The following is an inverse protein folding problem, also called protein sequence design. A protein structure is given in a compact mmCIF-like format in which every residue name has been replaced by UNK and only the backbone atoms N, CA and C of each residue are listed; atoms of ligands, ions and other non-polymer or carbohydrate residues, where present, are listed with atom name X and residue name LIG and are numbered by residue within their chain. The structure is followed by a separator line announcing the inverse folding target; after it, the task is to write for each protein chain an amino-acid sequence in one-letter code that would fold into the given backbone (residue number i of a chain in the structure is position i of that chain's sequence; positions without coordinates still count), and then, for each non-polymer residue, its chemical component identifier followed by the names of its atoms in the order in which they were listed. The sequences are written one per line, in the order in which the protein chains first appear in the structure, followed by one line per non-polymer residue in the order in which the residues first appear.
data_IF_002909968137
#
_entry.id   IF_002909968137
#
_cell.length_a   1.000
_cell.length_b   1.000
_cell.length_c   1.000
_cell.angle_alpha   90.00
_cell.angle_beta   90.00
_cell.angle_gamma   90.00
#
_symmetry.space_group_name_H-M   'P 1'
#
loop_
_entity.id
_entity.type
_entity.pdbx_description
1 polymer ?
#
# COMPACT_ATOMS: atom_id res chain seq x y z
N UNK A 1 -14.10 -41.37 18.26
CA UNK A 1 -13.21 -40.60 19.40
C UNK A 1 -12.48 -40.12 18.33
N UNK A 2 -13.11 -38.70 17.02
CA UNK A 2 -11.94 -37.91 16.68
C UNK A 2 -12.83 -36.32 15.94
N UNK A 3 -12.88 -35.75 16.66
CA UNK A 3 -13.62 -34.13 16.44
C UNK A 3 -13.10 -33.35 17.50
N UNK A 4 -12.10 -33.20 17.76
CA UNK A 4 -11.94 -31.94 18.96
C UNK A 4 -10.17 -31.58 18.21
N UNK A 5 -10.33 -31.90 17.25
CA UNK A 5 -8.73 -30.72 16.60
C UNK A 5 -8.79 -29.73 15.70
N UNK A 6 -9.84 -29.99 14.95
CA UNK A 6 -10.65 -28.97 14.04
C UNK A 6 -10.83 -27.89 14.70
N UNK A 7 -11.61 -27.64 16.09
CA UNK A 7 -11.81 -26.40 16.37
C UNK A 7 -10.41 -25.77 17.11
N UNK A 8 -10.12 -25.97 17.64
CA UNK A 8 -8.65 -25.71 17.99
C UNK A 8 -7.99 -25.19 16.99
N UNK A 9 -7.54 -25.71 16.16
CA UNK A 9 -7.12 -24.82 14.77
C UNK A 9 -7.72 -23.82 14.16
N UNK A 10 -9.25 -23.48 14.07
CA UNK A 10 -9.84 -22.64 13.60
C UNK A 10 -9.97 -21.49 14.57
N UNK A 11 -9.78 -22.07 16.21
CA UNK A 11 -9.37 -20.75 16.91
C UNK A 11 -8.26 -20.38 17.56
N UNK A 12 -7.06 -20.74 16.99
CA UNK A 12 -5.83 -20.49 16.67
C UNK A 12 -6.08 -19.64 15.73
N UNK A 13 -6.21 -19.61 14.19
CA UNK A 13 -6.30 -18.78 13.18
C UNK A 13 -7.17 -17.98 13.46
N UNK A 14 -8.68 -17.71 14.35
CA UNK A 14 -9.01 -16.80 13.91
C UNK A 14 -8.39 -15.80 15.05
N UNK A 15 -7.98 -16.16 16.64
CA UNK A 15 -7.06 -15.51 17.40
C UNK A 15 -5.54 -14.77 16.72
N UNK A 16 -5.07 -15.28 15.74
CA UNK A 16 -4.00 -14.56 14.79
C UNK A 16 -4.33 -13.76 13.83
N UNK A 17 -5.45 -14.14 13.17
CA UNK A 17 -5.89 -12.89 12.99
C UNK A 17 -6.43 -11.69 13.10
N UNK A 18 -6.95 -11.94 14.47
CA UNK A 18 -7.40 -10.92 15.32
C UNK A 18 -6.21 -9.98 15.98
N UNK A 19 -5.08 -10.72 15.89
CA UNK A 19 -3.90 -10.17 16.54
C UNK A 19 -3.50 -9.25 15.36
N UNK A 20 -3.33 -9.73 14.47
CA UNK A 20 -2.69 -9.01 12.63
C UNK A 20 -3.67 -7.98 12.52
N UNK A 21 -4.95 -8.02 12.81
CA UNK A 21 -6.10 -7.08 12.49
C UNK A 21 -5.66 -5.51 13.72
N UNK A 22 -5.68 -6.08 15.22
CA UNK A 22 -5.14 -4.92 15.92
C UNK A 22 -4.03 -4.24 15.80
N UNK A 23 -2.73 -4.93 15.55
CA UNK A 23 -1.23 -4.34 14.99
C UNK A 23 -1.59 -3.79 13.97
N UNK A 24 -2.66 -4.04 13.00
CA UNK A 24 -2.69 -3.12 12.06
C UNK A 24 -3.16 -2.18 12.52
N UNK A 25 -4.11 -1.79 13.49
CA UNK A 25 -4.49 -0.80 13.98
C UNK A 25 -4.01 0.06 15.05
N UNK A 26 -2.84 -0.33 15.31
CA UNK A 26 -2.17 0.38 16.76
C UNK A 26 -1.10 1.05 15.45
N UNK A 27 -0.82 2.23 15.90
CA UNK A 27 0.12 3.34 15.07
C UNK A 27 1.17 3.10 16.18
N UNK A 28 2.46 2.68 15.36
CA UNK A 28 3.63 2.15 15.91
C UNK A 28 4.95 3.31 15.98
N UNK A 29 5.79 3.33 16.72
CA UNK A 29 6.34 4.45 16.94
C UNK A 29 7.90 4.40 15.80
N UNK A 30 7.73 3.50 15.04
CA UNK A 30 8.76 2.86 14.25
C UNK A 30 8.05 3.74 12.61
N UNK A 31 6.97 3.80 12.73
CA UNK A 31 6.24 4.51 11.51
C UNK A 31 6.62 5.97 11.70
N UNK A 32 6.24 6.41 13.00
CA UNK A 32 6.70 8.17 13.13
C UNK A 32 7.96 8.16 13.00
N UNK A 33 8.76 7.68 13.29
CA UNK A 33 10.44 7.48 13.12
C UNK A 33 10.86 7.57 11.46
N UNK A 34 10.38 6.73 11.19
CA UNK A 34 10.02 6.82 9.51
C UNK A 34 9.36 8.05 9.23
N UNK A 35 8.12 7.91 9.09
CA UNK A 35 7.62 9.07 8.50
C UNK A 35 8.85 11.12 8.90
N UNK A 36 9.16 11.00 9.93
CA UNK A 36 9.73 12.34 10.28
C UNK A 36 11.08 12.00 9.64
N UNK A 37 12.07 10.81 9.55
CA UNK A 37 13.49 10.58 9.06
C UNK A 37 13.08 11.00 7.49
N UNK A 38 11.77 10.69 7.08
CA UNK A 38 11.56 10.87 5.44
C UNK A 38 11.29 12.53 4.97
N UNK A 39 10.98 13.12 5.72
CA UNK A 39 10.43 14.60 5.78
C UNK A 39 12.01 14.72 4.30
N UNK A 40 11.68 16.20 3.91
CA UNK A 40 12.63 16.72 3.26
C UNK A 40 12.77 17.94 3.57
N UNK A 41 14.21 18.39 3.82
CA UNK A 41 14.66 19.86 3.97
C UNK A 41 14.62 20.80 3.21
N UNK A 42 14.45 21.85 3.50
CA UNK A 42 14.78 23.19 2.92
C UNK A 42 13.04 23.31 2.37
N UNK A 43 11.95 23.04 3.59
CA UNK A 43 10.79 23.00 2.44
C UNK A 43 9.88 24.10 3.51
N UNK A 44 9.10 24.91 2.61
CA UNK A 44 8.52 25.55 3.77
C UNK A 44 7.33 25.14 4.48
N UNK A 45 7.47 25.92 5.82
CA UNK A 45 6.46 25.30 6.89
C UNK A 45 4.83 25.95 6.48
N UNK A 46 3.97 25.16 7.20
CA UNK A 46 2.36 25.53 7.36
C UNK A 46 2.36 26.79 7.69
N UNK A 47 0.93 27.20 8.16
CA UNK A 47 0.37 28.09 9.29
C UNK A 47 1.06 28.32 10.84
N UNK A 48 1.42 26.83 11.04
CA UNK A 48 2.43 26.43 12.20
C UNK A 48 3.84 27.09 12.51
N UNK A 49 4.41 27.69 10.80
CA UNK A 49 5.70 28.16 11.27
C UNK A 49 6.69 26.88 11.47
N UNK A 50 6.47 25.86 11.87
CA UNK A 50 7.21 24.81 12.02
C UNK A 50 8.19 24.16 10.92
N UNK A 51 9.53 24.30 10.96
CA UNK A 51 10.25 23.46 9.80
C UNK A 51 10.32 22.08 10.01
N UNK A 52 10.89 21.23 8.94
CA UNK A 52 10.91 19.86 8.95
C UNK A 52 12.30 19.46 9.72
N UNK A 53 13.11 20.49 9.82
CA UNK A 53 14.48 20.24 10.67
C UNK A 53 14.50 20.00 11.72
N UNK A 54 13.37 21.14 12.11
CA UNK A 54 13.14 21.54 13.68
C UNK A 54 12.82 20.34 14.19
N UNK A 55 11.63 19.52 13.56
CA UNK A 55 11.05 17.61 14.34
C UNK A 55 11.99 17.47 14.26
N UNK A 56 12.99 17.24 13.38
CA UNK A 56 14.00 16.01 13.28
C UNK A 56 15.30 16.54 14.29
N UNK A 57 15.25 17.69 14.53
CA UNK A 57 16.15 17.96 15.48
C UNK A 57 15.85 17.75 17.01
N UNK A 58 14.78 17.33 17.26
CA UNK A 58 14.15 16.63 18.42
C UNK A 58 14.51 15.67 19.12
N UNK A 59 15.36 15.07 18.09
CA UNK A 59 15.53 13.30 18.45
C UNK A 59 14.79 12.73 19.18
N UNK A 60 15.15 11.86 19.74
CA UNK A 60 14.23 10.60 20.44
C UNK A 60 13.07 11.23 21.28
N UNK A 61 13.20 11.95 21.45
CA UNK A 61 11.99 12.78 22.51
C UNK A 61 11.11 13.01 22.23
N UNK A 62 11.61 13.61 21.05
CA UNK A 62 10.85 14.36 19.61
C UNK A 62 9.94 13.32 19.41
N UNK A 63 10.31 12.28 19.04
CA UNK A 63 9.70 11.16 18.33
C UNK A 63 8.84 10.08 18.91
N UNK A 64 8.79 10.61 20.46
CA UNK A 64 8.06 9.99 21.93
C UNK A 64 7.18 11.06 21.67
N UNK A 65 6.74 12.23 21.83
CA UNK A 65 5.86 12.93 21.99
C UNK A 65 5.06 13.25 20.55
N UNK A 66 5.56 12.98 19.36
CA UNK A 66 4.80 12.77 18.03
C UNK A 66 3.96 11.26 17.87
N UNK A 67 4.80 10.48 19.00
CA UNK A 67 4.12 9.07 19.20
C UNK A 67 2.74 8.70 20.02
N UNK A 68 3.09 9.34 20.92
CA UNK A 68 1.78 9.84 21.98
C UNK A 68 0.75 10.56 21.29
N UNK A 69 1.23 12.36 20.46
CA UNK A 69 0.34 12.98 20.02
C UNK A 69 -0.31 11.80 18.57
N UNK A 70 0.30 11.72 17.91
CA UNK A 70 -0.11 10.67 16.50
C UNK A 70 -1.29 9.98 17.10
N UNK A 71 -0.96 9.12 17.78
CA UNK A 71 -1.78 8.04 18.75
C UNK A 71 -3.27 8.53 19.13
N UNK A 72 -2.84 9.39 19.72
CA UNK A 72 -4.11 10.05 20.17
C UNK A 72 -5.29 10.74 19.28
N UNK A 73 -4.65 11.51 18.14
CA UNK A 73 -5.72 11.55 17.23
C UNK A 73 -6.28 10.37 16.37
N UNK A 74 -5.03 9.39 16.23
CA UNK A 74 -5.55 8.10 15.29
C UNK A 74 -6.82 7.50 16.48
N UNK A 75 -6.60 6.94 17.66
CA UNK A 75 -7.79 6.48 18.47
C UNK A 75 -9.29 7.53 18.48
N UNK A 76 -8.60 8.73 18.87
CA UNK A 76 -9.90 9.51 18.63
C UNK A 76 -10.59 10.06 17.09
N UNK A 77 -9.79 9.80 16.12
CA UNK A 77 -10.03 10.14 14.82
C UNK A 77 -10.49 11.94 14.57
N UNK A 78 -9.89 12.29 15.67
CA UNK A 78 -10.12 14.07 15.54
C UNK A 78 -8.60 14.78 15.24
N UNK A 79 -8.64 15.20 13.92
CA UNK A 79 -7.49 16.16 13.82
C UNK A 79 -7.41 17.13 14.01
N UNK A 80 -6.17 17.52 14.97
CA UNK A 80 -5.70 19.22 15.29
C UNK A 80 -6.77 20.48 14.08
N UNK A 81 -7.01 21.25 14.73
CA UNK A 81 -7.46 22.30 14.03
C UNK A 81 -6.09 22.87 13.04
N UNK A 82 -5.07 23.04 13.58
CA UNK A 82 -4.14 23.97 13.19
C UNK A 82 -3.50 22.81 11.40
N UNK A 83 -3.64 21.53 12.18
CA UNK A 83 -3.04 20.44 11.02
C UNK A 83 -4.78 20.38 9.93
N UNK A 84 -5.95 20.58 10.06
CA UNK A 84 -6.78 20.90 8.90
C UNK A 84 -6.62 22.28 8.15
N UNK A 85 -5.64 23.39 8.16
CA UNK A 85 -5.14 24.45 7.73
C UNK A 85 -4.31 24.07 6.49
N UNK A 86 -4.19 24.66 5.73
CA UNK A 86 -3.45 24.98 4.73
C UNK A 86 -3.70 26.46 4.23
N UNK A 87 -1.85 26.96 3.82
CA UNK A 87 -1.38 28.13 3.17
C UNK A 87 -1.71 28.01 1.29
N UNK A 88 -2.63 28.62 1.12
CA UNK A 88 -2.55 28.48 -0.56
C UNK A 88 -2.06 29.29 -1.01
N UNK A 89 -0.63 29.17 -2.37
CA UNK A 89 -0.01 30.11 -3.03
C UNK A 89 0.07 29.69 -4.50
N UNK A 90 -0.54 30.61 -4.99
CA UNK A 90 -0.98 30.99 -6.24
C UNK A 90 0.46 30.76 -7.01
N UNK A 91 1.31 29.93 -7.68
CA UNK A 91 2.67 30.64 -8.44
C UNK A 91 2.12 30.22 -9.98
N UNK A 92 2.83 31.64 -10.62
CA UNK A 92 2.71 31.48 -11.94
C UNK A 92 3.25 30.63 -12.99
N UNK A 93 2.75 30.21 -13.95
CA UNK A 93 3.24 29.40 -15.31
C UNK A 93 3.30 30.17 -16.52
N UNK A 94 4.42 29.63 -16.94
CA UNK A 94 4.21 30.40 -18.50
C UNK A 94 2.76 30.81 -18.83
N UNK A 95 2.68 32.11 -19.49
CA UNK A 95 1.30 32.94 -20.58
C UNK A 95 1.08 34.27 -19.66
N UNK A 96 -0.10 34.60 -20.30
CA UNK A 96 -0.54 35.86 -19.73
C UNK A 96 -1.07 35.72 -18.09
N UNK A 97 -0.50 36.38 -16.90
CA UNK A 97 -0.54 36.77 -15.91
C UNK A 97 -2.12 36.99 -15.52
N UNK A 98 -2.73 37.60 -16.27
CA UNK A 98 -3.76 37.84 -16.06
C UNK A 98 -5.12 36.71 -16.14
N UNK A 99 -4.79 35.75 -16.75
CA UNK A 99 -5.16 34.08 -16.49
C UNK A 99 -5.64 33.39 -15.53
N UNK A 100 -6.65 33.27 -14.94
CA UNK A 100 -6.05 32.37 -13.51
C UNK A 100 -5.76 30.90 -13.56
N UNK A 101 -6.30 30.66 -15.06
CA UNK A 101 -5.59 29.22 -15.68
C UNK A 101 -3.98 29.00 -15.74
N UNK A 102 -3.48 29.99 -15.73
CA UNK A 102 -1.64 30.16 -15.82
C UNK A 102 -1.24 29.95 -14.35
N UNK A 103 -1.75 30.08 -13.43
CA UNK A 103 -1.35 29.43 -12.02
C UNK A 103 -1.64 28.20 -11.81
N UNK A 104 -0.67 27.74 -10.89
CA UNK A 104 -0.63 26.52 -10.44
C UNK A 104 -0.38 26.68 -8.87
N UNK A 105 -1.88 26.25 -7.71
CA UNK A 105 -1.57 26.78 -6.53
C UNK A 105 -1.01 25.23 -5.81
N UNK A 106 0.03 25.69 -4.81
CA UNK A 106 0.86 25.12 -3.80
C UNK A 106 0.29 25.05 -2.72
N UNK A 107 -0.34 23.93 -1.92
CA UNK A 107 -1.07 24.42 -0.20
C UNK A 107 0.16 23.84 0.02
N UNK A 108 0.61 24.42 1.53
CA UNK A 108 1.59 24.62 2.15
C UNK A 108 0.70 24.00 3.55
N UNK A 109 0.94 22.75 3.65
CA UNK A 109 0.12 22.14 5.39
C UNK A 109 1.27 21.65 6.02
N UNK A 110 0.96 22.05 7.67
CA UNK A 110 2.02 21.35 8.60
C UNK A 110 2.80 20.47 8.31
N UNK A 111 4.11 20.37 8.85
CA UNK A 111 5.28 19.03 8.52
C UNK A 111 4.47 18.05 9.56
N UNK A 112 3.93 18.37 10.53
CA UNK A 112 3.44 17.87 11.83
C UNK A 112 2.52 16.89 11.13
N UNK A 113 1.52 17.64 10.48
CA UNK A 113 0.28 16.77 9.77
C UNK A 113 0.62 16.22 8.36
N UNK A 114 1.49 15.86 7.72
CA UNK A 114 2.48 15.34 6.59
C UNK A 114 2.97 13.94 7.24
N UNK A 115 3.36 14.19 8.48
CA UNK A 115 4.10 13.14 9.56
C UNK A 115 2.89 11.56 9.38
N UNK A 116 1.94 11.86 9.82
CA UNK A 116 0.53 11.01 10.20
C UNK A 116 -0.51 10.91 9.08
N UNK A 117 -0.07 12.19 7.84
CA UNK A 117 -0.49 11.73 6.80
C UNK A 117 -0.08 10.75 5.46
N UNK A 118 1.60 10.26 5.70
CA UNK A 118 2.72 10.05 5.08
C UNK A 118 2.11 8.32 5.65
N UNK A 119 2.48 8.16 7.02
CA UNK A 119 2.03 6.49 7.42
C UNK A 119 0.16 5.86 6.73
N UNK A 120 -0.52 6.97 6.90
CA UNK A 120 -1.94 6.72 6.64
C UNK A 120 -1.83 6.02 4.83
N UNK A 121 -0.65 6.89 4.34
CA UNK A 121 -0.83 6.87 3.14
C UNK A 121 0.10 5.69 3.05
N UNK A 122 1.15 4.86 3.75
CA UNK A 122 1.77 4.32 3.48
C UNK A 122 1.20 3.06 3.76
N UNK A 123 0.56 2.37 4.80
CA UNK A 123 -0.69 1.49 5.41
C UNK A 123 -1.91 1.57 4.03
N UNK A 124 -2.17 2.57 3.31
CA UNK A 124 -2.64 2.49 2.30
C UNK A 124 -2.74 1.93 1.00
N UNK A 125 -1.29 2.24 0.66
CA UNK A 125 -0.51 1.68 -0.43
C UNK A 125 -0.59 0.42 -0.63
N UNK A 126 0.20 -0.07 0.93
CA UNK A 126 0.35 -1.80 0.94
C UNK A 126 -0.93 -2.35 0.67
N UNK A 127 -2.14 -1.87 1.03
CA UNK A 127 -3.26 -2.63 0.97
C UNK A 127 -3.86 -2.91 -0.81
N UNK A 128 -3.21 -1.41 -0.94
CA UNK A 128 -3.96 -1.55 -2.50
C UNK A 128 -3.16 -2.11 -3.39
N UNK A 129 -2.38 -1.30 -3.39
CA UNK A 129 -0.82 -2.86 -3.98
C UNK A 129 -1.31 -4.23 -4.11
N UNK A 130 -1.26 -4.95 -2.85
CA UNK A 130 -1.88 -6.49 -2.40
C UNK A 130 -3.20 -6.67 -3.32
N UNK A 131 -4.25 -5.92 -2.90
CA UNK A 131 -5.47 -6.22 -3.30
C UNK A 131 -5.19 -5.94 -5.11
N UNK A 132 -4.72 -4.88 -5.36
CA UNK A 132 -4.94 -4.56 -7.09
C UNK A 132 -3.97 -5.06 -7.72
N UNK A 133 -2.64 -5.09 -6.98
CA UNK A 133 -1.87 -5.58 -8.50
C UNK A 133 -2.30 -7.27 -8.49
N UNK A 134 -2.43 -8.06 -7.23
CA UNK A 134 -3.30 -9.24 -7.33
C UNK A 134 -4.46 -9.41 -8.12
N UNK A 135 -5.37 -8.93 -7.91
CA UNK A 135 -6.59 -8.86 -8.91
C UNK A 135 -6.77 -8.42 -10.07
N UNK A 136 -5.47 -7.64 -10.66
CA UNK A 136 -4.94 -7.54 -11.80
C UNK A 136 -4.06 -8.73 -13.07
N UNK A 137 -3.44 -8.85 -12.09
CA UNK A 137 -2.61 -9.79 -12.44
C UNK A 137 -3.09 -11.29 -12.74
N UNK A 138 -3.90 -11.31 -11.50
CA UNK A 138 -5.26 -12.85 -12.11
C UNK A 138 -6.26 -12.71 -13.02
N UNK A 139 -6.75 -11.24 -13.24
CA UNK A 139 -7.85 -10.82 -14.17
C UNK A 139 -6.87 -11.01 -15.55
N UNK A 140 -5.66 -10.60 -15.44
CA UNK A 140 -5.03 -10.66 -16.80
C UNK A 140 -4.16 -11.73 -17.57
N UNK A 141 -4.22 -12.72 -16.52
CA UNK A 141 -4.18 -14.25 -16.75
C UNK A 141 -5.00 -15.01 -17.34
N UNK A 142 -6.20 -14.37 -16.48
CA UNK A 142 -7.41 -15.15 -17.05
C UNK A 142 -7.55 -14.75 -19.19
N UNK A 143 -7.62 -13.47 -19.07
CA UNK A 143 -7.31 -13.16 -20.54
C UNK A 143 -6.43 -13.98 -21.59
N UNK A 144 -4.91 -14.00 -21.06
CA UNK A 144 -3.98 -14.43 -21.48
C UNK A 144 -4.26 -15.94 -22.02
N UNK A 145 -4.93 -16.70 -21.10
CA UNK A 145 -5.10 -18.06 -21.31
C UNK A 145 -5.95 -18.20 -22.26
N UNK A 146 -7.00 -17.64 -22.58
CA UNK A 146 -8.55 -18.10 -23.00
C UNK A 146 -7.97 -17.39 -24.58
N UNK A 147 -6.88 -16.83 -24.53
CA UNK A 147 -6.88 -15.68 -26.48
C UNK A 147 -5.12 -16.29 -26.47
N UNK A 148 -5.07 -16.66 -28.20
CA UNK A 148 -3.83 -17.28 -28.60
C UNK A 148 -3.01 -15.87 -29.01
N UNK A 149 -2.80 -15.07 -27.98
CA UNK A 149 -1.75 -13.79 -27.95
C UNK A 149 -0.05 -14.32 -28.15
N UNK A 150 0.60 -13.37 -28.89
CA UNK A 150 1.70 -13.11 -28.58
C UNK A 150 2.41 -12.77 -26.94
N UNK A 151 1.83 -12.43 -26.07
CA UNK A 151 2.26 -11.93 -24.56
C UNK A 151 2.02 -13.60 -23.95
N UNK A 152 0.88 -14.53 -24.70
CA UNK A 152 0.79 -16.03 -23.72
C UNK A 152 2.15 -17.02 -24.34
N UNK A 153 2.55 -16.87 -25.49
CA UNK A 153 3.84 -17.18 -25.39
C UNK A 153 5.11 -16.62 -25.27
N UNK A 154 5.15 -14.96 -24.93
CA UNK A 154 5.92 -14.90 -24.23
C UNK A 154 6.08 -15.16 -22.75
N UNK A 155 5.02 -15.70 -22.08
CA UNK A 155 4.99 -15.69 -20.59
C UNK A 155 5.06 -17.07 -20.46
N UNK A 156 4.09 -17.66 -21.89
CA UNK A 156 4.89 -19.55 -21.50
C UNK A 156 6.18 -19.99 -21.98
N UNK A 157 7.05 -19.11 -22.44
CA UNK A 157 8.63 -19.39 -23.30
C UNK A 157 9.08 -19.84 -21.89
N UNK A 158 9.55 -21.06 -22.28
CA UNK A 158 11.02 -21.26 -21.55
C UNK A 158 12.53 -21.05 -22.05
N UNK A 159 12.89 -19.64 -21.29
CA UNK A 159 14.19 -18.91 -22.05
C UNK A 159 15.29 -20.43 -21.40
N UNK A 160 15.98 -20.92 -23.04
CA UNK A 160 16.95 -21.44 -22.27
C UNK A 160 18.13 -20.90 -21.66
N UNK A 161 19.41 -20.95 -20.69
CA UNK A 161 20.32 -20.56 -20.88
C UNK A 161 20.55 -20.28 -19.59
N UNK A 162 22.14 -19.61 -18.92
CA UNK A 162 21.74 -19.56 -17.47
C UNK A 162 21.78 -18.50 -17.02
N UNK A 163 21.04 -18.17 -15.88
CA UNK A 163 20.13 -16.95 -15.26
C UNK A 163 21.14 -16.06 -14.91
N UNK A 164 21.18 -14.92 -15.54
CA UNK A 164 21.75 -13.66 -15.41
C UNK A 164 21.52 -12.81 -14.29
N UNK A 165 23.00 -12.65 -13.75
CA UNK A 165 22.97 -11.91 -12.36
C UNK A 165 21.93 -10.65 -12.39
N UNK A 166 21.04 -10.77 -10.92
CA UNK A 166 20.30 -9.36 -11.20
C UNK A 166 18.56 -9.58 -12.18
N UNK A 167 18.95 -10.32 -12.45
CA UNK A 167 17.29 -10.90 -12.85
C UNK A 167 16.13 -11.61 -11.54
N UNK A 168 15.11 -11.12 -11.51
CA UNK A 168 14.34 -11.54 -10.02
C UNK A 168 14.12 -13.35 -9.76
N UNK A 169 14.46 -13.55 -9.33
CA UNK A 169 14.07 -14.97 -9.08
C UNK A 169 12.95 -15.50 -9.17
N UNK A 170 11.83 -14.86 -8.20
CA UNK A 170 10.42 -14.89 -8.44
C UNK A 170 9.66 -14.32 -9.96
N UNK A 171 9.01 -15.91 -10.78
CA UNK A 171 8.44 -15.24 -12.32
C UNK A 171 6.74 -14.54 -11.82
N UNK A 172 6.32 -14.59 -12.60
CA UNK A 172 5.35 -14.21 -12.19
C UNK A 172 4.56 -15.29 -12.17
N UNK A 173 4.81 -16.57 -12.64
CA UNK A 173 3.68 -18.08 -12.82
C UNK A 173 3.86 -18.31 -11.17
N UNK A 174 5.15 -18.41 -10.13
CA UNK A 174 4.91 -18.44 -9.02
C UNK A 174 3.73 -17.37 -8.22
N UNK A 175 3.09 -16.35 -8.69
CA UNK A 175 2.40 -15.58 -7.74
C UNK A 175 1.27 -15.98 -8.11
N UNK A 176 0.61 -16.78 -9.28
CA UNK A 176 -0.39 -16.98 -9.68
C UNK A 176 -0.55 -18.71 -9.30
N UNK A 177 0.35 -19.10 -9.49
CA UNK A 177 0.44 -20.24 -8.32
C UNK A 177 0.05 -20.54 -6.75
N UNK A 178 1.13 -19.57 -6.44
CA UNK A 178 0.52 -18.91 -4.25
C UNK A 178 -0.71 -18.58 -4.57
N UNK A 179 -0.99 -17.78 -5.32
CA UNK A 179 -2.29 -17.02 -5.19
C UNK A 179 -3.47 -17.70 -5.47
N UNK A 180 -3.36 -18.64 -6.35
CA UNK A 180 -4.70 -19.60 -6.85
C UNK A 180 -4.36 -21.15 -5.49
N UNK A 181 -3.49 -21.06 -4.82
CA UNK A 181 -3.05 -22.15 -4.16
C UNK A 181 -3.34 -23.79 -5.47
N UNK A 182 -2.49 -23.78 -6.65
CA UNK A 182 -2.47 -24.75 -7.42
C UNK A 182 -1.75 -24.13 -8.52
N UNK A 183 -1.60 -25.22 -9.34
CA UNK A 183 -0.53 -25.23 -10.42
C UNK A 183 -0.49 -24.39 -11.37
N UNK A 184 -0.08 -23.39 -12.10
CA UNK A 184 -0.05 -22.79 -13.41
C UNK A 184 -1.19 -23.72 -14.94
N UNK A 185 -0.57 -24.73 -14.77
CA UNK A 185 -1.89 -25.68 -15.50
C UNK A 185 -2.91 -26.09 -14.89
N UNK A 186 -3.21 -26.37 -13.98
CA UNK A 186 -4.79 -26.34 -13.64
C UNK A 186 -4.91 -24.81 -13.74
N UNK A 187 -4.82 -23.80 -12.98
CA UNK A 187 -4.81 -22.54 -12.99
C UNK A 187 -5.74 -21.78 -14.40
N UNK A 188 -4.72 -22.41 -15.95
CA UNK A 188 -5.18 -22.43 -16.86
C UNK A 188 -6.48 -23.37 -17.41
N UNK A 189 -6.64 -24.73 -17.06
CA UNK A 189 -7.72 -24.79 -17.16
C UNK A 189 -9.09 -24.54 -16.37
N UNK A 190 -9.00 -23.66 -15.38
CA UNK A 190 -9.96 -22.86 -14.76
C UNK A 190 -10.55 -21.74 -15.50
N UNK A 191 -9.42 -21.25 -16.20
CA UNK A 191 -9.98 -20.33 -16.89
C UNK A 191 -11.02 -19.95 -18.04
N UNK A 192 -10.82 -21.22 -18.65
CA UNK A 192 -11.84 -21.74 -19.49
C UNK A 192 -13.49 -21.58 -19.30
N UNK A 193 -13.42 -21.35 -18.19
CA UNK A 193 -15.18 -20.52 -17.53
C UNK A 193 -14.99 -19.41 -16.91
N UNK A 194 -15.59 -18.66 -17.38
CA UNK A 194 -15.00 -16.97 -17.00
C UNK A 194 -15.40 -16.60 -16.02
N UNK A 195 -17.07 -17.45 -15.50
CA UNK A 195 -17.56 -16.97 -14.22
C UNK A 195 -17.16 -17.57 -13.06
N UNK A 196 -16.67 -18.90 -12.99
CA UNK A 196 -15.79 -19.88 -12.43
C UNK A 196 -14.20 -19.27 -11.49
N UNK A 197 -13.81 -18.92 -12.83
CA UNK A 197 -12.42 -17.94 -13.07
C UNK A 197 -12.71 -16.51 -12.32
N UNK A 198 -13.57 -15.90 -12.53
CA UNK A 198 -13.93 -14.51 -11.71
C UNK A 198 -14.14 -14.86 -10.50
N UNK A 199 -14.95 -15.69 -9.73
CA UNK A 199 -15.30 -16.24 -8.52
C UNK A 199 -13.80 -16.38 -7.66
N UNK A 200 -13.08 -17.55 -8.59
CA UNK A 200 -11.69 -17.78 -7.91
C UNK A 200 -10.45 -17.09 -7.55
N UNK A 201 -10.78 -15.78 -8.71
CA UNK A 201 -10.16 -14.42 -8.85
C UNK A 201 -10.60 -13.55 -7.22
N UNK A 202 -11.93 -13.76 -7.20
CA UNK A 202 -12.43 -12.70 -5.46
C UNK A 202 -12.29 -12.93 -4.30
N UNK A 203 -12.40 -14.58 -4.65
CA UNK A 203 -11.94 -15.33 -3.47
C UNK A 203 -10.52 -15.78 -3.06
N UNK A 204 -9.58 -15.40 -4.34
CA UNK A 204 -7.85 -15.36 -4.07
C UNK A 204 -7.54 -13.35 -3.33
N UNK A 205 -8.56 -12.46 -3.91
CA UNK A 205 -8.24 -11.38 -3.21
C UNK A 205 -8.69 -11.00 -2.24
N UNK A 206 -9.93 -12.02 -1.61
CA UNK A 206 -10.70 -11.89 -0.37
C UNK A 206 -10.18 -11.85 0.77
N UNK A 207 -9.11 -13.16 0.55
CA UNK A 207 -8.22 -14.51 1.38
C UNK A 207 -7.27 -13.37 2.09
N UNK A 208 -6.86 -12.04 1.94
CA UNK A 208 -5.93 -11.46 2.73
C UNK A 208 -6.60 -10.08 3.16
N UNK A 209 -7.88 -9.54 2.91
CA UNK A 209 -8.64 -8.38 3.08
C UNK A 209 -8.86 -8.24 4.56
#
# INVERSE_FOLDING_TARGET
MYSSDSTADQQEKLEETREDEEINLLLLRSEIEWAIGSLKDGKSPGCDDIQAEMIKACGEEGIDVYHKLCKKIWEKGQWPTDWKRAIFIPLPKKGDLQLCSNYRTISLISHASKILLKIIMKRMERKLEEESIKKLKLTYFGHIKRHQTLEKHILEAKMKGKRGKGRPTRRWENDIEEWLETSTSQAGRLTSDRETFRRRVQEATSRNG
#
